data_IF_671655680153
#
_entry.id   IF_671655680153
#
_cell.length_a   1.000
_cell.length_b   1.000
_cell.length_c   1.000
_cell.angle_alpha   90.00
_cell.angle_beta   90.00
_cell.angle_gamma   90.00
#
_symmetry.space_group_name_H-M   'P 1'
#
loop_
_entity.id
_entity.type
_entity.pdbx_description
1 polymer ?
#
# COMPACT_ATOMS: atom_id res chain seq x y z
N UNK A 1 -15.12 -75.91 27.51
CA UNK A 1 -15.09 -75.13 26.12
C UNK A 1 -15.92 -73.86 26.59
N UNK A 2 -14.67 -72.21 26.64
CA UNK A 2 -14.92 -71.21 26.90
C UNK A 2 -15.71 -70.69 25.47
N UNK A 3 -17.05 -69.87 25.68
CA UNK A 3 -17.59 -69.41 24.85
C UNK A 3 -17.21 -68.06 24.84
N UNK A 4 -16.94 -67.40 23.40
CA UNK A 4 -16.45 -66.07 23.34
C UNK A 4 -17.39 -65.09 23.61
N UNK A 5 -18.04 -64.32 24.42
CA UNK A 5 -19.07 -63.74 24.90
C UNK A 5 -18.73 -62.43 23.76
N UNK A 6 -19.65 -62.18 22.82
CA UNK A 6 -19.59 -61.04 22.18
C UNK A 6 -19.66 -59.74 23.51
N UNK A 7 -18.39 -58.82 23.09
CA UNK A 7 -18.46 -57.69 23.65
C UNK A 7 -20.11 -56.40 23.02
N UNK A 8 -20.43 -56.60 24.10
CA UNK A 8 -21.52 -55.53 23.86
C UNK A 8 -21.85 -54.53 22.80
N UNK A 9 -22.75 -54.26 22.04
CA UNK A 9 -22.50 -53.91 20.76
C UNK A 9 -22.78 -52.06 21.42
N UNK A 10 -21.42 -51.38 20.85
CA UNK A 10 -21.41 -49.73 21.15
C UNK A 10 -22.25 -49.07 20.41
N UNK A 11 -22.90 -48.73 21.63
CA UNK A 11 -23.86 -47.62 21.04
C UNK A 11 -23.13 -46.50 20.47
N UNK A 12 -23.44 -46.25 19.18
CA UNK A 12 -23.26 -44.83 19.03
C UNK A 12 -23.71 -43.99 19.53
N UNK A 13 -22.69 -42.83 20.46
CA UNK A 13 -23.61 -41.86 21.12
C UNK A 13 -23.83 -40.74 20.48
N UNK A 14 -24.96 -40.69 19.93
CA UNK A 14 -25.54 -39.53 19.22
C UNK A 14 -24.30 -37.97 19.88
N UNK A 15 -23.71 -37.81 18.35
CA UNK A 15 -23.08 -36.84 18.40
C UNK A 15 -23.91 -35.65 18.91
N UNK A 16 -23.50 -35.39 19.76
CA UNK A 16 -24.74 -34.00 20.36
C UNK A 16 -24.35 -32.50 19.80
N UNK A 17 -25.60 -31.73 19.85
CA UNK A 17 -25.39 -30.18 18.84
C UNK A 17 -23.82 -30.10 18.88
N UNK A 18 -23.57 -30.12 20.63
CA UNK A 18 -22.08 -29.58 20.84
C UNK A 18 -21.27 -29.92 20.25
N UNK A 19 -21.09 -31.22 19.78
CA UNK A 19 -19.83 -31.60 18.94
C UNK A 19 -19.97 -31.93 17.61
N UNK A 20 -21.15 -30.86 17.27
CA UNK A 20 -20.76 -30.12 15.47
C UNK A 20 -21.04 -28.33 15.80
N UNK A 21 -20.98 -28.11 16.80
CA UNK A 21 -20.90 -26.74 16.89
C UNK A 21 -19.64 -26.07 17.59
N UNK A 22 -18.96 -27.18 18.16
CA UNK A 22 -17.45 -26.50 18.46
C UNK A 22 -16.62 -26.79 17.33
N UNK A 23 -16.51 -27.75 16.45
CA UNK A 23 -15.91 -27.35 15.41
C UNK A 23 -16.23 -26.01 14.35
N UNK A 24 -17.24 -25.68 14.19
CA UNK A 24 -17.64 -24.57 13.13
C UNK A 24 -17.14 -23.26 14.31
N UNK A 25 -17.77 -23.30 15.60
CA UNK A 25 -17.19 -21.84 16.06
C UNK A 25 -15.46 -22.04 16.06
N UNK A 26 -15.06 -22.81 16.28
CA UNK A 26 -13.72 -22.93 16.16
C UNK A 26 -12.98 -22.21 14.71
N UNK A 27 -13.51 -23.10 13.87
CA UNK A 27 -13.72 -22.28 12.45
C UNK A 27 -13.68 -20.82 11.88
N UNK A 28 -14.97 -20.65 12.03
CA UNK A 28 -15.02 -18.86 12.62
C UNK A 28 -14.27 -18.26 13.12
N UNK A 29 -14.11 -18.51 14.25
CA UNK A 29 -13.10 -17.59 15.38
C UNK A 29 -11.67 -17.79 14.54
N UNK A 30 -10.80 -19.20 14.16
CA UNK A 30 -9.57 -19.17 13.03
C UNK A 30 -9.96 -18.22 11.84
N UNK A 31 -10.98 -18.11 11.63
CA UNK A 31 -10.62 -17.04 9.63
C UNK A 31 -11.00 -15.64 10.76
N UNK A 32 -12.33 -15.33 11.25
CA UNK A 32 -11.94 -13.55 12.45
C UNK A 32 -10.38 -13.48 12.63
N UNK A 33 -9.47 -14.43 13.28
CA UNK A 33 -8.17 -14.52 13.75
C UNK A 33 -7.31 -14.27 12.24
N UNK A 34 -7.19 -15.03 10.73
CA UNK A 34 -6.53 -14.60 9.82
C UNK A 34 -7.02 -13.57 9.75
N UNK A 35 -8.60 -13.01 9.38
CA UNK A 35 -8.82 -11.56 8.72
C UNK A 35 -7.70 -10.67 9.60
N UNK A 36 -8.17 -10.77 11.23
CA UNK A 36 -7.48 -9.54 11.97
C UNK A 36 -6.19 -9.26 11.97
N UNK A 37 -5.51 -10.85 11.22
CA UNK A 37 -4.23 -10.86 11.55
C UNK A 37 -3.70 -10.41 10.29
N UNK A 38 -4.20 -10.44 8.81
CA UNK A 38 -3.97 -9.85 7.32
C UNK A 38 -4.65 -8.05 7.94
N UNK A 39 -5.09 -7.70 8.07
CA UNK A 39 -6.03 -6.58 8.56
C UNK A 39 -4.67 -5.92 9.58
N UNK A 40 -3.85 -6.41 10.31
CA UNK A 40 -2.76 -5.63 11.25
C UNK A 40 -1.76 -5.65 10.53
N UNK A 41 -1.27 -6.63 9.56
CA UNK A 41 0.05 -6.96 8.76
C UNK A 41 -0.06 -5.52 7.48
N UNK A 42 -1.38 -5.76 6.96
CA UNK A 42 -1.87 -4.42 5.95
C UNK A 42 -1.54 -2.64 6.62
N UNK A 43 -1.97 -2.98 7.96
CA UNK A 43 -2.01 -1.52 8.16
C UNK A 43 -0.51 -1.54 9.26
N UNK A 44 0.15 -2.07 9.53
CA UNK A 44 1.98 -2.39 10.17
C UNK A 44 2.78 -1.96 8.62
N UNK A 45 2.43 -2.79 7.08
CA UNK A 45 3.19 -2.37 6.54
C UNK A 45 3.12 -1.07 5.74
N UNK A 46 1.72 -0.73 5.87
CA UNK A 46 1.24 0.80 5.22
C UNK A 46 1.92 2.07 6.54
N UNK A 47 1.77 1.24 7.82
CA UNK A 47 2.09 2.25 8.50
C UNK A 47 3.75 2.71 8.83
N UNK A 48 4.94 1.46 8.46
CA UNK A 48 6.29 1.28 8.70
C UNK A 48 6.23 2.07 6.88
N UNK A 49 5.66 1.82 5.81
CA UNK A 49 6.17 2.44 4.76
C UNK A 49 6.00 3.90 4.93
N UNK A 50 4.84 4.16 5.48
CA UNK A 50 4.90 5.76 5.82
C UNK A 50 5.84 6.30 6.83
N UNK A 51 6.30 5.79 7.69
CA UNK A 51 7.43 6.30 8.39
C UNK A 51 8.55 5.69 8.39
N UNK A 52 8.71 4.87 7.89
CA UNK A 52 10.55 4.47 7.21
C UNK A 52 10.67 5.55 6.52
N UNK A 53 12.22 6.47 7.62
CA UNK A 53 12.99 7.45 6.71
C UNK A 53 12.90 8.91 6.65
N UNK A 54 11.68 9.02 7.06
CA UNK A 54 10.76 10.54 6.89
C UNK A 54 10.82 11.13 8.63
N UNK A 55 11.50 10.87 9.11
CA UNK A 55 11.86 11.74 10.66
C UNK A 55 12.78 12.54 10.04
N UNK A 56 12.39 14.09 10.69
CA UNK A 56 13.64 15.44 10.27
C UNK A 56 13.22 15.53 8.92
N UNK A 57 12.82 14.90 7.70
CA UNK A 57 12.65 15.98 6.47
C UNK A 57 11.61 17.32 6.42
N UNK A 58 11.67 17.48 5.51
CA UNK A 58 11.19 18.64 5.16
C UNK A 58 9.62 18.03 4.11
N UNK A 59 8.70 19.28 4.45
CA UNK A 59 7.78 18.10 3.65
C UNK A 59 7.98 18.05 2.21
N UNK A 60 8.49 19.17 1.78
CA UNK A 60 8.93 18.88 0.31
C UNK A 60 9.70 17.70 -0.21
N UNK A 61 10.76 17.28 0.71
CA UNK A 61 11.38 16.56 0.85
C UNK A 61 11.29 15.09 0.85
N UNK A 62 9.83 15.11 1.57
CA UNK A 62 8.82 13.79 2.27
C UNK A 62 8.16 13.44 0.91
N UNK A 63 7.63 14.85 0.13
CA UNK A 63 6.54 14.05 -1.52
C UNK A 63 7.62 13.70 -2.27
N UNK A 64 9.09 14.46 -2.39
CA UNK A 64 9.62 14.06 -3.53
C UNK A 64 10.18 12.36 -3.11
N UNK A 65 10.50 11.98 -1.96
CA UNK A 65 10.76 10.47 -1.51
C UNK A 65 10.06 9.74 -1.93
N UNK A 66 8.25 10.06 -1.72
CA UNK A 66 7.16 9.54 -1.59
C UNK A 66 7.17 9.12 -3.26
N UNK A 67 7.18 10.07 -4.42
CA UNK A 67 7.53 9.88 -5.74
C UNK A 67 8.88 9.08 -6.51
N UNK A 68 9.74 8.98 -5.44
CA UNK A 68 10.86 8.26 -5.94
C UNK A 68 10.40 6.64 -5.38
N UNK A 69 9.41 6.64 -4.90
CA UNK A 69 9.81 4.88 -3.96
C UNK A 69 8.15 4.46 -4.77
N UNK A 70 6.94 5.35 -5.84
CA UNK A 70 6.05 5.00 -6.62
C UNK A 70 6.75 5.06 -7.95
N UNK A 71 7.38 5.59 -8.19
CA UNK A 71 8.25 5.69 -9.37
C UNK A 71 8.80 3.83 -9.87
N UNK A 72 9.42 3.51 -7.98
CA UNK A 72 10.34 2.17 -8.20
C UNK A 72 9.42 1.06 -7.93
N UNK A 73 7.93 1.23 -7.59
CA UNK A 73 6.73 0.69 -7.76
C UNK A 73 6.26 0.39 -9.19
N UNK A 74 6.69 0.68 -10.04
CA UNK A 74 5.76 0.84 -11.33
C UNK A 74 7.38 0.23 -12.30
N UNK A 75 8.50 0.07 -11.56
CA UNK A 75 9.77 -0.74 -12.24
C UNK A 75 10.45 0.33 -12.57
N UNK A 76 10.21 1.59 -12.28
CA UNK A 76 11.72 2.60 -12.62
C UNK A 76 12.24 2.54 -11.50
N UNK A 77 13.91 1.99 -11.49
CA UNK A 77 14.97 1.72 -10.82
C UNK A 77 15.90 3.48 -11.16
N UNK A 78 15.80 3.87 -10.18
CA UNK A 78 16.49 4.95 -10.39
C UNK A 78 17.98 4.65 -9.94
N UNK A 79 19.21 4.84 -10.64
CA UNK A 79 20.73 4.81 -10.38
C UNK A 79 20.99 6.26 -9.37
N UNK A 80 22.20 5.88 -8.23
CA UNK A 80 22.51 6.32 -7.36
C UNK A 80 23.37 7.78 -7.77
N UNK A 81 23.50 8.12 -8.97
CA UNK A 81 24.18 9.23 -9.46
C UNK A 81 23.26 9.99 -10.28
N UNK A 82 22.17 9.69 -10.42
CA UNK A 82 20.96 10.67 -11.40
C UNK A 82 20.34 12.03 -10.44
N UNK A 83 20.61 13.16 -11.33
CA UNK A 83 19.72 14.08 -10.86
C UNK A 83 18.87 14.25 -10.74
N UNK A 84 18.49 15.02 -9.73
CA UNK A 84 16.62 14.90 -9.79
C UNK A 84 15.90 15.16 -11.02
N UNK A 85 16.28 15.82 -11.77
CA UNK A 85 16.18 16.85 -13.38
C UNK A 85 16.22 15.34 -14.07
N UNK A 86 16.99 14.19 -14.09
CA UNK A 86 17.25 12.98 -14.71
C UNK A 86 16.61 12.15 -14.35
N UNK A 87 16.08 12.09 -13.53
CA UNK A 87 14.71 11.30 -12.74
C UNK A 87 13.52 11.40 -12.74
N UNK A 88 13.23 13.04 -13.07
CA UNK A 88 11.99 13.44 -13.85
C UNK A 88 11.47 13.12 -14.92
N UNK A 89 12.70 13.20 -15.71
CA UNK A 89 12.44 12.66 -17.39
C UNK A 89 12.13 11.51 -17.57
N UNK A 90 13.18 10.42 -16.49
CA UNK A 90 12.69 9.21 -16.69
C UNK A 90 11.33 8.73 -16.40
N UNK A 91 10.76 9.19 -15.28
CA UNK A 91 9.24 9.60 -14.87
C UNK A 91 8.18 9.70 -15.70
N UNK A 92 8.65 11.01 -16.55
CA UNK A 92 8.03 11.38 -17.86
C UNK A 92 7.93 10.64 -18.78
N UNK A 93 8.82 10.01 -19.16
CA UNK A 93 9.14 9.39 -20.68
C UNK A 93 8.28 7.91 -20.31
N UNK A 94 8.27 7.27 -18.89
CA UNK A 94 7.24 6.09 -19.05
C UNK A 94 5.78 6.48 -18.65
N UNK A 95 5.35 8.01 -18.46
CA UNK A 95 4.45 8.23 -17.60
C UNK A 95 3.99 9.71 -17.63
N UNK A 96 3.90 10.22 -19.05
CA UNK A 96 3.74 11.57 -19.63
C UNK A 96 2.43 12.08 -18.69
N UNK A 97 1.32 11.71 -18.58
CA UNK A 97 0.57 11.78 -17.97
C UNK A 97 0.83 12.47 -16.43
N UNK A 98 1.96 12.29 -15.72
CA UNK A 98 2.15 12.98 -14.40
C UNK A 98 3.54 13.94 -14.61
N UNK A 99 3.34 14.52 -15.62
CA UNK A 99 4.76 15.92 -16.13
C UNK A 99 4.11 16.67 -15.17
N UNK A 100 3.10 17.38 -15.03
CA UNK A 100 3.04 18.21 -14.64
C UNK A 100 3.25 18.44 -12.91
N UNK A 101 2.52 17.25 -12.28
CA UNK A 101 2.53 17.23 -11.01
C UNK A 101 4.11 16.53 -10.22
N UNK A 102 4.95 16.06 -10.97
CA UNK A 102 6.31 15.09 -11.12
C UNK A 102 7.52 16.39 -11.35
N UNK A 103 6.80 17.31 -12.35
CA UNK A 103 7.47 18.90 -12.62
C UNK A 103 7.97 19.79 -11.56
N UNK A 104 6.36 19.65 -10.87
CA UNK A 104 6.35 20.94 -9.43
C UNK A 104 7.30 20.26 -8.68
N UNK A 105 6.82 19.01 -7.95
CA UNK A 105 7.47 18.40 -6.94
C UNK A 105 9.32 18.40 -6.92
N UNK A 106 9.55 17.84 -8.19
CA UNK A 106 11.42 18.24 -8.91
C UNK A 106 11.73 19.43 -8.48
N UNK A 107 10.90 20.83 -9.50
CA UNK A 107 11.69 22.33 -8.79
C UNK A 107 11.60 22.55 -7.15
N UNK A 108 10.44 22.20 -7.07
CA UNK A 108 10.07 22.41 -4.96
C UNK A 108 11.42 22.06 -4.14
N UNK A 109 11.77 20.67 -4.59
CA UNK A 109 13.16 19.76 -3.91
C UNK A 109 14.38 20.30 -4.32
N UNK A 110 14.66 21.07 -5.56
CA UNK A 110 15.76 21.34 -6.40
C UNK A 110 16.21 22.57 -5.62
N UNK A 111 14.81 23.68 -5.24
CA UNK A 111 14.71 24.87 -4.75
C UNK A 111 15.60 25.00 -3.66
N UNK A 112 14.54 23.44 -2.87
CA UNK A 112 14.96 23.77 -1.45
C UNK A 112 16.74 22.65 -1.19
N UNK A 113 16.87 21.54 -1.82
CA UNK A 113 18.11 21.37 -1.72
C UNK A 113 19.27 21.96 -2.53
N UNK A 114 19.25 22.71 -3.43
CA UNK A 114 20.10 23.23 -3.99
C UNK A 114 20.36 24.87 -4.23
N UNK A 115 18.41 25.39 -3.47
CA UNK A 115 18.97 26.78 -3.51
C UNK A 115 19.45 27.98 -2.53
N UNK A 116 19.74 28.98 -3.18
CA UNK A 116 20.06 29.77 -1.35
C UNK A 116 19.62 29.69 -0.69
N UNK A 117 19.92 29.84 1.01
CA UNK A 117 19.48 29.38 1.88
C UNK A 117 18.36 30.95 2.88
N UNK A 118 18.53 31.70 2.22
CA UNK A 118 17.85 32.74 2.53
C UNK A 118 16.30 33.12 1.80
N UNK A 119 15.57 32.32 1.14
CA UNK A 119 14.71 31.75 0.48
C UNK A 119 13.68 30.84 0.96
N UNK A 120 14.17 29.89 1.97
CA UNK A 120 13.80 29.60 3.15
C UNK A 120 12.17 29.90 3.65
N UNK A 121 10.65 29.98 3.19
CA UNK A 121 10.30 30.63 3.98
C UNK A 121 9.21 30.11 5.18
N UNK A 122 9.36 30.41 6.27
CA UNK A 122 8.78 29.82 7.77
C UNK A 122 7.37 29.52 7.16
N UNK A 123 6.67 28.46 6.78
CA UNK A 123 5.37 28.56 6.19
C UNK A 123 4.90 27.51 4.98
N UNK A 124 5.92 27.18 4.33
CA UNK A 124 6.28 26.14 3.49
C UNK A 124 5.29 24.49 3.65
N UNK A 125 5.55 24.48 4.71
CA UNK A 125 5.20 23.02 5.26
C UNK A 125 3.50 22.71 5.18
N UNK A 126 2.72 23.96 5.01
CA UNK A 126 1.26 23.20 4.73
C UNK A 126 0.93 23.41 3.52
N UNK A 127 1.71 24.54 2.90
CA UNK A 127 1.33 24.25 1.63
C UNK A 127 1.80 22.74 0.32
N UNK A 128 3.02 22.26 0.93
CA UNK A 128 3.66 21.28 0.68
C UNK A 128 2.43 19.95 0.93
N UNK A 129 2.03 19.87 2.11
CA UNK A 129 1.12 18.46 2.41
C UNK A 129 0.08 18.86 2.12
N UNK A 130 -1.08 20.03 1.87
CA UNK A 130 -1.82 20.59 1.04
C UNK A 130 -1.96 20.30 -0.68
N UNK A 131 -0.55 20.41 -1.14
CA UNK A 131 -0.50 20.50 -2.38
C UNK A 131 -0.24 18.72 -2.62
N UNK A 132 0.42 17.89 -1.90
CA UNK A 132 0.40 16.65 -2.17
C UNK A 132 -0.98 15.75 -1.78
N UNK A 133 -1.60 16.27 -0.94
CA UNK A 133 -3.36 16.12 -0.89
C UNK A 133 -4.01 16.23 -1.97
N UNK A 134 -3.82 16.91 -2.96
CA UNK A 134 -4.21 17.22 -3.98
C UNK A 134 -3.59 16.57 -5.12
N UNK A 135 -2.38 16.05 -5.31
CA UNK A 135 -1.72 15.85 -6.11
C UNK A 135 -1.90 13.81 -6.22
N UNK A 136 -2.19 13.42 -4.54
CA UNK A 136 -2.83 12.21 -4.21
C UNK A 136 -3.89 12.30 -4.88
N UNK A 137 -5.11 12.82 -4.89
CA UNK A 137 -6.08 12.64 -5.62
C UNK A 137 -6.31 12.64 -7.02
N UNK A 138 -5.47 13.68 -7.29
CA UNK A 138 -5.13 13.40 -8.72
C UNK A 138 -4.48 12.38 -9.57
N UNK A 139 -3.65 12.33 -9.32
CA UNK A 139 -2.75 10.36 -9.08
C UNK A 139 -3.62 9.70 -9.35
N UNK A 140 -3.41 9.63 -8.19
CA UNK A 140 -4.46 8.33 -7.85
C UNK A 140 -5.89 7.37 -9.07
N UNK A 141 -6.78 8.89 -8.83
CA UNK A 141 -8.08 8.71 -9.39
C UNK A 141 -7.31 8.66 -11.12
N UNK A 142 -6.82 8.90 -11.81
CA UNK A 142 -6.25 8.59 -12.93
C UNK A 142 -5.22 7.20 -12.85
N UNK A 143 -4.95 6.93 -11.94
CA UNK A 143 -3.98 5.62 -12.14
C UNK A 143 -5.29 4.60 -11.66
N UNK A 144 -6.18 4.20 -10.86
CA UNK A 144 -7.02 3.60 -10.95
C UNK A 144 -8.15 3.44 -12.24
N UNK A 145 -8.06 4.55 -12.93
CA UNK A 145 -8.89 4.72 -13.98
C UNK A 145 -8.30 3.63 -15.01
N UNK A 146 -7.17 3.76 -14.94
CA UNK A 146 -6.10 2.92 -16.35
C UNK A 146 -5.85 1.88 -15.53
N UNK A 147 -5.72 1.45 -14.65
CA UNK A 147 -5.00 0.24 -14.08
C UNK A 147 -6.77 -0.54 -13.85
N UNK A 148 -8.16 0.09 -13.82
CA UNK A 148 -9.29 -0.72 -14.39
C UNK A 148 -9.48 -1.22 -15.85
N UNK A 149 -8.27 -0.66 -16.58
CA UNK A 149 -9.08 -0.93 -17.97
C UNK A 149 -7.60 -1.92 -18.16
N UNK A 150 -6.87 -2.33 -17.55
CA UNK A 150 -5.62 -2.91 -17.50
C UNK A 150 -5.95 -4.28 -16.53
N UNK A 151 -6.72 -4.29 -15.27
CA UNK A 151 -7.33 -5.34 -14.64
C UNK A 151 -8.39 -5.91 -14.71
N UNK A 152 -9.43 -5.18 -16.15
CA UNK A 152 -11.12 -5.91 -16.45
C UNK A 152 -10.70 -6.42 -17.54
N UNK A 153 -10.26 -7.20 -18.29
CA UNK A 153 -10.97 -8.12 -19.69
C UNK A 153 -12.27 -8.79 -19.37
N UNK A 154 -12.99 -8.48 -18.04
CA UNK A 154 -14.03 -9.32 -17.13
C UNK A 154 -15.38 -8.53 -17.13
N UNK A 155 -15.27 -6.92 -17.63
CA UNK A 155 -16.80 -6.67 -17.76
C UNK A 155 -16.77 -5.60 -18.39
N UNK A 156 -17.02 -6.27 -19.96
CA UNK A 156 -18.25 -6.34 -20.88
C UNK A 156 -18.79 -7.19 -21.38
N UNK A 157 -20.12 -6.91 -20.94
CA UNK A 157 -21.43 -7.51 -21.01
C UNK A 157 -22.46 -7.39 -20.12
N UNK A 158 -23.17 -6.12 -20.19
CA UNK A 158 -24.42 -6.00 -20.87
C UNK A 158 -24.61 -4.11 -21.09
#
# INVERSE_FOLDING_TARGET
MIVPTQPPPVRQQPQGLLAFLLPALGTVLLILLLIALIVALLTFVWWWWEWRGMRGLSPIARAYARLERYASLIGIRFGAQQTPEERRRRIIKDLPAAEPPVTAITRLYSAERYGPESRRPSGQGDLADSAWGDTRKGILRRFLRRLSRRFNPFWRDK
#
